data_IF_006822795067
#
_entry.id   IF_006822795067
#
_cell.length_a   1.000
_cell.length_b   1.000
_cell.length_c   1.000
_cell.angle_alpha   90.00
_cell.angle_beta   90.00
_cell.angle_gamma   90.00
#
_symmetry.space_group_name_H-M   'P 1'
#
loop_
_entity.id
_entity.type
_entity.pdbx_description
1 polymer ?
#
# COMPACT_ATOMS: atom_id res chain seq x y z
N UNK A 1 -82.20 -12.85 -49.17
CA UNK A 1 -82.84 -13.65 -48.44
C UNK A 1 -82.64 -13.45 -46.87
N UNK A 2 -83.19 -12.65 -46.06
CA UNK A 2 -84.04 -12.48 -44.98
C UNK A 2 -83.51 -13.52 -43.79
N UNK A 3 -83.60 -12.86 -42.75
CA UNK A 3 -84.48 -11.96 -41.89
C UNK A 3 -84.28 -12.34 -40.47
N UNK A 4 -84.16 -11.54 -39.96
CA UNK A 4 -85.04 -10.93 -38.07
C UNK A 4 -83.89 -12.32 -36.95
N UNK A 5 -84.38 -11.57 -36.19
CA UNK A 5 -84.88 -10.57 -34.91
C UNK A 5 -83.82 -10.70 -33.53
N UNK A 6 -83.24 -9.77 -32.67
CA UNK A 6 -83.58 -9.38 -31.43
C UNK A 6 -84.10 -10.15 -30.52
N UNK A 7 -83.47 -10.19 -29.30
CA UNK A 7 -83.85 -9.89 -28.17
C UNK A 7 -82.82 -9.50 -27.59
N UNK A 8 -83.20 -8.36 -26.32
CA UNK A 8 -82.81 -7.82 -25.19
C UNK A 8 -82.39 -8.29 -24.13
N UNK A 9 -81.60 -8.35 -23.36
CA UNK A 9 -81.55 -8.76 -21.76
C UNK A 9 -80.64 -7.86 -21.00
N UNK A 10 -81.18 -7.25 -20.29
CA UNK A 10 -80.76 -6.02 -19.23
C UNK A 10 -80.16 -6.95 -18.29
N UNK A 11 -78.69 -7.39 -17.90
CA UNK A 11 -78.60 -7.55 -16.16
C UNK A 11 -77.35 -6.87 -15.91
N UNK A 12 -77.69 -5.73 -15.00
CA UNK A 12 -77.14 -5.29 -13.52
C UNK A 12 -75.16 -4.87 -13.56
N UNK A 13 -75.12 -3.96 -13.71
CA UNK A 13 -73.90 -3.39 -12.83
C UNK A 13 -73.76 -3.66 -11.78
N UNK A 14 -72.53 -4.72 -11.34
CA UNK A 14 -71.37 -5.00 -10.16
C UNK A 14 -70.63 -4.66 -10.12
N UNK A 15 -70.46 -2.97 -9.74
CA UNK A 15 -68.96 -2.38 -9.53
C UNK A 15 -68.21 -3.10 -8.00
N UNK A 16 -67.24 -3.66 -8.70
CA UNK A 16 -66.32 -4.06 -7.69
C UNK A 16 -65.04 -2.88 -7.72
N UNK A 17 -65.16 -2.35 -6.65
CA UNK A 17 -64.10 -1.41 -6.51
C UNK A 17 -63.29 -2.26 -5.58
N UNK A 18 -61.86 -2.10 -6.28
CA UNK A 18 -60.92 -3.14 -5.28
C UNK A 18 -60.13 -2.01 -5.02
N UNK A 19 -60.04 -1.19 -4.21
CA UNK A 19 -59.22 -0.65 -3.28
C UNK A 19 -57.42 -1.32 -3.48
N UNK A 20 -56.78 -0.71 -4.66
CA UNK A 20 -55.20 -1.30 -4.37
C UNK A 20 -54.59 0.01 -3.36
N UNK A 21 -54.44 -0.28 -2.33
CA UNK A 21 -53.34 0.62 -1.29
C UNK A 21 -51.80 0.05 -1.97
N UNK A 22 -51.83 0.78 -2.19
CA UNK A 22 -50.26 1.34 -3.18
C UNK A 22 -49.40 1.11 -1.80
N UNK A 23 -48.79 0.25 -1.38
CA UNK A 23 -47.63 0.29 -0.36
C UNK A 23 -46.64 1.14 -1.27
N UNK A 24 -46.25 2.10 -1.23
CA UNK A 24 -45.15 2.99 -1.62
C UNK A 24 -44.17 2.22 -0.95
N UNK A 25 -43.11 1.28 -1.22
CA UNK A 25 -41.81 1.13 -0.83
C UNK A 25 -41.43 2.29 -0.92
N UNK A 26 -40.76 3.01 0.16
CA UNK A 26 -39.95 4.22 0.61
C UNK A 26 -38.30 3.78 0.18
N UNK A 27 -38.05 3.70 -0.93
CA UNK A 27 -36.47 3.45 -1.38
C UNK A 27 -35.55 3.93 -0.97
N UNK A 28 -35.40 3.77 0.45
CA UNK A 28 -33.72 4.17 0.81
C UNK A 28 -33.18 4.16 -0.09
N UNK A 29 -32.78 5.29 -0.97
CA UNK A 29 -31.37 5.26 -1.82
C UNK A 29 -30.02 3.92 -0.90
N UNK A 30 -29.79 3.05 -1.58
CA UNK A 30 -28.27 2.36 -0.49
C UNK A 30 -27.38 3.95 -0.82
N UNK A 31 -27.12 4.08 0.26
CA UNK A 31 -26.18 5.13 0.02
C UNK A 31 -24.74 4.36 -0.33
N UNK A 32 -24.15 5.16 -1.46
CA UNK A 32 -23.23 4.23 -2.07
C UNK A 32 -21.97 4.55 -0.87
N UNK A 33 -21.20 3.53 -0.74
CA UNK A 33 -19.98 3.11 0.12
C UNK A 33 -19.14 4.04 -0.20
N UNK A 34 -18.95 5.08 0.88
CA UNK A 34 -17.53 6.37 -0.12
C UNK A 34 -16.85 5.37 0.31
N UNK A 35 -16.00 6.06 -1.27
CA UNK A 35 -14.49 5.28 -1.68
C UNK A 35 -13.79 5.83 -1.22
N UNK A 36 -12.45 5.38 -0.61
CA UNK A 36 -11.31 5.80 -0.63
C UNK A 36 -10.27 4.85 -1.44
N UNK A 37 -9.64 5.76 -2.32
CA UNK A 37 -8.13 5.09 -3.02
C UNK A 37 -6.92 5.88 -2.24
N UNK A 38 -6.26 4.67 -2.30
CA UNK A 38 -5.04 4.90 -1.70
C UNK A 38 -4.00 4.60 -2.43
N UNK A 39 -2.85 5.13 -2.73
CA UNK A 39 -1.68 4.83 -3.29
C UNK A 39 -0.57 4.59 -1.51
N UNK A 40 0.11 3.61 -2.18
CA UNK A 40 1.00 2.99 -0.88
C UNK A 40 1.96 2.49 -0.99
N UNK A 41 3.17 2.88 -0.32
CA UNK A 41 4.46 2.05 -0.40
C UNK A 41 4.03 0.35 -0.58
N UNK A 42 4.75 -0.63 -1.68
CA UNK A 42 4.63 -1.55 -1.45
C UNK A 42 4.82 -2.81 -0.36
N UNK A 43 5.54 -1.83 0.76
CA UNK A 43 6.04 -2.45 1.98
C UNK A 43 4.87 -2.64 3.03
N UNK A 44 4.14 -1.61 2.98
CA UNK A 44 3.08 -1.32 3.60
C UNK A 44 1.92 -2.56 3.64
N UNK A 45 1.83 -3.28 2.36
CA UNK A 45 0.38 -4.08 2.39
C UNK A 45 -0.52 -5.20 3.21
N UNK A 46 0.66 -5.79 4.27
CA UNK A 46 0.19 -6.41 4.96
C UNK A 46 -0.51 -5.56 5.87
N UNK A 47 -0.02 -4.68 6.57
CA UNK A 47 -0.22 -4.26 7.86
C UNK A 47 -1.57 -3.07 7.30
N UNK A 48 -1.37 -1.95 6.13
CA UNK A 48 -2.40 -1.59 5.89
C UNK A 48 -3.64 -2.18 5.29
N UNK A 49 -3.13 -3.34 4.68
CA UNK A 49 -4.68 -4.30 3.70
C UNK A 49 -5.71 -4.28 5.26
N UNK A 50 -4.82 -4.58 6.81
CA UNK A 50 -5.35 -5.46 7.84
C UNK A 50 -6.10 -3.98 8.57
N UNK A 51 -5.28 -3.37 8.58
CA UNK A 51 -5.55 -1.81 8.97
C UNK A 51 -7.50 -1.19 8.12
N UNK A 52 -7.00 -1.19 7.20
CA UNK A 52 -7.98 -0.83 6.09
C UNK A 52 -9.26 -1.53 6.91
N UNK A 53 -9.23 -3.25 6.80
CA UNK A 53 -10.43 -3.83 6.98
C UNK A 53 -11.21 -3.46 8.21
N UNK A 54 -10.66 -3.32 9.10
CA UNK A 54 -10.80 -2.60 10.57
C UNK A 54 -11.60 -1.12 10.28
N UNK A 55 -10.74 -0.37 9.24
CA UNK A 55 -11.32 0.90 8.96
C UNK A 55 -12.93 0.75 8.72
N UNK A 56 -13.01 0.09 7.22
CA UNK A 56 -13.74 -0.51 6.32
C UNK A 56 -15.23 -1.01 7.24
N UNK A 57 -14.96 -1.82 7.88
CA UNK A 57 -15.94 -2.43 9.13
C UNK A 57 -16.40 -1.21 9.77
N UNK A 58 -15.55 -0.70 10.49
CA UNK A 58 -16.42 0.28 11.39
C UNK A 58 -17.40 1.41 10.38
N UNK A 59 -16.69 1.75 9.63
CA UNK A 59 -17.40 3.11 8.99
C UNK A 59 -18.20 2.71 7.76
N UNK A 60 -17.88 1.49 7.25
CA UNK A 60 -18.87 0.54 6.30
C UNK A 60 -18.63 1.58 4.73
N UNK A 61 -17.28 1.65 4.59
CA UNK A 61 -16.77 2.89 3.28
C UNK A 61 -15.73 1.25 2.54
N UNK A 62 -15.23 1.88 1.56
CA UNK A 62 -14.49 1.08 0.26
C UNK A 62 -13.14 0.89 0.24
N UNK A 63 -12.42 1.01 1.09
CA UNK A 63 -10.74 1.45 0.92
C UNK A 63 -10.21 0.34 -0.21
N UNK A 64 -9.78 1.23 -1.44
CA UNK A 64 -9.26 0.56 -2.78
C UNK A 64 -7.60 1.14 -2.38
N UNK A 65 -6.62 0.26 -2.47
CA UNK A 65 -5.35 0.27 -2.20
C UNK A 65 -4.42 -0.30 -3.83
N UNK A 66 -3.14 1.09 -4.02
CA UNK A 66 -2.36 0.40 -4.99
C UNK A 66 -1.28 0.88 -4.05
N UNK A 67 -0.31 -1.05 -4.61
CA UNK A 67 0.73 -0.99 -4.02
C UNK A 67 1.82 -1.02 -4.87
N UNK A 68 3.12 0.03 -4.79
CA UNK A 68 4.03 -0.01 -5.87
C UNK A 68 5.25 0.59 -5.38
N UNK A 69 6.35 0.84 -5.82
CA UNK A 69 7.41 1.95 -5.14
C UNK A 69 6.98 3.29 -5.26
N UNK A 70 6.71 4.12 -4.06
CA UNK A 70 6.80 5.42 -3.54
C UNK A 70 7.33 6.15 -4.93
N UNK A 71 8.39 6.56 -5.94
CA UNK A 71 8.71 6.88 -6.73
C UNK A 71 7.78 6.34 -8.32
N UNK A 72 7.06 5.08 -8.08
CA UNK A 72 5.75 4.99 -9.10
C UNK A 72 4.40 5.65 -9.06
N UNK A 73 4.16 5.74 -7.99
CA UNK A 73 2.90 6.55 -7.55
C UNK A 73 3.30 7.60 -7.41
N UNK A 74 4.08 8.61 -6.72
CA UNK A 74 4.60 10.15 -6.77
C UNK A 74 4.31 10.54 -8.75
N UNK A 75 4.62 9.35 -9.37
CA UNK A 75 4.94 9.37 -10.77
C UNK A 75 3.29 9.36 -11.45
N UNK A 76 2.76 8.90 -10.63
CA UNK A 76 1.29 8.38 -10.95
C UNK A 76 0.40 9.70 -10.58
N UNK A 77 1.11 10.07 -9.31
CA UNK A 77 0.03 11.68 -9.22
C UNK A 77 0.61 12.36 -9.86
N UNK A 78 1.70 13.14 -10.12
CA UNK A 78 2.15 13.74 -11.05
C UNK A 78 1.24 14.12 -12.25
N UNK A 79 1.13 12.18 -12.95
CA UNK A 79 0.35 12.20 -14.22
C UNK A 79 -1.31 12.66 -14.24
N UNK A 80 -2.22 13.13 -12.32
CA UNK A 80 -2.89 12.92 -12.60
C UNK A 80 -4.15 11.29 -12.30
N UNK A 81 -3.31 10.36 -11.68
CA UNK A 81 -4.23 9.43 -11.40
C UNK A 81 -5.13 9.40 -9.98
N UNK A 82 -6.16 9.31 -10.01
CA UNK A 82 -7.20 9.82 -9.07
C UNK A 82 -6.81 8.86 -7.85
N UNK A 83 -6.53 9.15 -6.83
CA UNK A 83 -6.31 8.85 -5.84
C UNK A 83 -6.32 10.18 -4.29
N UNK A 84 -6.42 9.42 -3.12
CA UNK A 84 -7.14 10.57 -2.33
C UNK A 84 -5.43 10.32 -0.75
N UNK A 85 -4.96 9.76 -0.42
CA UNK A 85 -4.33 9.89 0.30
C UNK A 85 -2.89 8.99 -0.33
N UNK A 86 -1.95 9.65 -0.20
CA UNK A 86 -0.19 8.78 -0.60
C UNK A 86 0.55 8.90 0.91
N UNK A 87 0.86 7.52 0.73
CA UNK A 87 1.76 6.97 2.10
C UNK A 87 2.72 6.43 1.18
N UNK A 88 4.03 7.30 1.79
CA UNK A 88 5.62 7.11 1.05
C UNK A 88 6.58 6.58 2.00
N UNK A 89 7.32 5.53 1.28
CA UNK A 89 8.35 5.03 2.15
C UNK A 89 9.84 5.87 2.24
N UNK A 90 9.79 6.79 1.94
CA UNK A 90 10.65 8.01 1.96
C UNK A 90 9.96 9.68 1.93
N UNK A 91 11.16 10.03 2.60
CA UNK A 91 10.37 11.73 2.47
C UNK A 91 10.85 12.28 1.46
N UNK A 92 11.31 12.12 0.58
CA UNK A 92 12.08 12.72 -0.68
C UNK A 92 10.80 12.36 -1.58
N UNK A 93 10.36 11.35 -2.19
CA UNK A 93 8.89 10.99 -2.53
C UNK A 93 7.77 11.57 -2.50
N UNK A 94 7.70 12.11 -0.85
CA UNK A 94 6.53 12.86 -0.56
C UNK A 94 6.97 14.47 -0.50
N UNK A 95 7.98 14.55 -0.84
CA UNK A 95 8.80 16.47 -0.96
C UNK A 95 8.26 16.73 -2.29
N UNK A 96 8.92 15.41 -3.42
CA UNK A 96 8.22 15.52 -4.95
C UNK A 96 7.06 15.83 -5.34
N UNK A 97 5.77 15.26 -4.43
CA UNK A 97 4.14 15.56 -4.84
C UNK A 97 4.11 16.99 -4.18
N UNK A 98 4.53 17.58 -3.01
CA UNK A 98 4.35 18.65 -2.06
C UNK A 98 4.94 19.47 -2.99
N UNK A 99 6.10 20.06 -3.41
CA UNK A 99 6.84 20.96 -4.17
C UNK A 99 6.17 20.79 -5.55
N UNK A 100 5.13 20.10 -6.12
CA UNK A 100 4.67 20.14 -6.99
C UNK A 100 2.47 20.78 -6.78
N UNK A 101 2.93 20.70 -5.49
CA UNK A 101 1.59 20.99 -4.48
C UNK A 101 0.20 19.96 -5.18
N UNK A 102 1.03 18.92 -5.03
CA UNK A 102 -0.23 17.69 -5.13
C UNK A 102 -0.87 17.45 -3.89
N UNK A 103 -0.48 17.51 -2.94
CA UNK A 103 -1.08 17.37 -1.57
C UNK A 103 -1.39 18.19 -0.49
N UNK A 104 -2.46 18.08 0.23
CA UNK A 104 -3.09 18.93 0.87
C UNK A 104 -1.63 19.29 2.06
N UNK A 105 -1.14 19.85 2.33
CA UNK A 105 0.41 20.22 3.10
C UNK A 105 0.18 20.15 4.72
N UNK A 106 -1.33 20.60 5.08
CA UNK A 106 -1.31 20.77 6.61
C UNK A 106 -2.02 19.42 6.67
N UNK A 107 -1.90 18.33 6.05
CA UNK A 107 -2.23 16.78 6.11
C UNK A 107 -1.10 15.85 6.45
N UNK A 108 0.16 16.31 6.35
CA UNK A 108 0.80 15.79 6.11
C UNK A 108 1.59 15.32 7.50
N UNK A 109 2.03 14.21 7.60
CA UNK A 109 2.65 13.61 8.73
C UNK A 109 3.53 12.56 8.29
N UNK A 110 4.56 12.43 9.40
CA UNK A 110 5.08 11.25 9.72
C UNK A 110 4.86 10.13 10.30
N UNK A 111 4.65 8.91 9.54
CA UNK A 111 3.17 8.23 10.24
C UNK A 111 4.01 6.78 11.34
N UNK A 112 4.92 6.51 10.25
CA UNK A 112 5.96 5.25 10.31
C UNK A 112 7.01 5.20 10.17
N UNK A 113 7.87 4.31 10.97
CA UNK A 113 9.69 4.13 10.83
C UNK A 113 9.91 2.49 10.42
N UNK A 114 10.96 2.72 10.06
CA UNK A 114 11.27 1.05 9.57
C UNK A 114 12.67 0.82 9.80
N UNK A 115 13.29 -0.38 9.61
CA UNK A 115 14.55 -0.85 9.15
C UNK A 115 14.87 -1.42 7.90
N UNK A 116 16.10 -1.34 7.07
CA UNK A 116 16.57 -2.38 5.92
C UNK A 116 17.47 -3.26 6.76
N UNK A 117 17.26 -4.54 6.11
CA UNK A 117 17.82 -5.89 6.52
C UNK A 117 18.66 -6.69 5.47
N UNK A 118 19.22 -7.64 5.80
CA UNK A 118 19.61 -7.96 4.55
C UNK A 118 18.80 -9.43 5.13
N UNK A 119 18.41 -10.33 3.67
CA UNK A 119 17.73 -11.49 3.43
C UNK A 119 18.05 -12.67 2.46
N UNK A 120 17.98 -14.07 2.90
CA UNK A 120 18.59 -14.74 2.34
C UNK A 120 17.15 -15.97 2.25
N UNK A 121 16.97 -16.69 1.57
CA UNK A 121 16.50 -17.85 1.22
C UNK A 121 16.26 -18.57 2.57
N UNK A 122 15.29 -18.99 3.06
CA UNK A 122 15.03 -19.11 4.77
C UNK A 122 15.96 -20.40 4.89
N UNK A 123 16.06 -21.54 3.63
CA UNK A 123 16.77 -22.88 3.80
C UNK A 123 18.05 -22.19 3.44
N UNK A 124 18.48 -21.56 2.64
CA UNK A 124 20.11 -20.77 3.05
C UNK A 124 21.06 -19.97 3.82
N UNK A 125 20.14 -19.41 4.93
CA UNK A 125 20.18 -18.35 5.87
C UNK A 125 20.89 -18.31 7.19
N UNK A 126 22.50 -18.22 6.88
CA UNK A 126 23.23 -18.05 7.63
C UNK A 126 23.56 -16.40 8.24
N UNK A 127 23.49 -16.03 9.62
CA UNK A 127 23.74 -15.10 10.58
C UNK A 127 25.00 -13.83 9.96
N UNK A 128 24.91 -13.30 9.36
CA UNK A 128 26.15 -12.01 8.59
C UNK A 128 26.03 -10.91 9.68
N UNK A 129 27.06 -10.83 10.11
CA UNK A 129 27.48 -9.58 10.89
C UNK A 129 27.70 -8.11 10.34
N UNK A 130 26.75 -7.19 10.37
CA UNK A 130 26.50 -6.15 8.98
C UNK A 130 27.52 -5.23 9.52
N UNK A 131 28.98 -4.88 9.11
CA UNK A 131 29.80 -4.24 9.54
C UNK A 131 30.63 -3.27 8.52
N UNK A 132 31.61 -1.93 9.20
CA UNK A 132 32.30 -1.72 8.20
C UNK A 132 33.24 -2.39 7.26
N UNK A 133 33.10 -2.93 6.28
CA UNK A 133 33.95 -3.32 5.50
C UNK A 133 33.52 -4.94 5.35
N UNK A 134 32.42 -5.34 5.78
CA UNK A 134 32.06 -6.58 5.32
C UNK A 134 31.95 -7.33 4.34
N UNK A 135 32.51 -8.76 3.88
CA UNK A 135 32.74 -9.19 2.90
C UNK A 135 31.18 -9.28 1.41
N UNK A 136 30.25 -8.59 1.48
CA UNK A 136 28.97 -8.81 0.77
C UNK A 136 29.07 -9.61 -0.45
N UNK A 137 30.37 -9.12 -1.14
CA UNK A 137 30.75 -9.26 -2.80
C UNK A 137 30.85 -11.31 -2.35
N UNK A 138 31.83 -11.51 -1.13
CA UNK A 138 32.30 -12.80 -1.27
C UNK A 138 30.90 -13.50 -0.99
N UNK A 139 29.56 -13.33 -0.32
CA UNK A 139 28.55 -13.77 -0.04
C UNK A 139 27.74 -13.89 -0.91
N UNK A 140 27.98 -13.05 -1.99
CA UNK A 140 26.59 -12.97 -3.16
C UNK A 140 27.07 -13.85 -4.04
N UNK A 141 28.54 -14.21 -4.31
CA UNK A 141 29.17 -14.95 -4.47
C UNK A 141 28.93 -14.66 -6.53
N UNK A 142 28.94 -15.70 -7.44
CA UNK A 142 28.49 -15.37 -8.77
C UNK A 142 27.05 -14.64 -9.12
N UNK A 143 26.28 -15.05 -8.01
CA UNK A 143 24.96 -14.54 -8.28
C UNK A 143 24.57 -13.02 -7.78
N UNK A 144 23.14 -12.37 -7.82
CA UNK A 144 22.84 -11.55 -7.66
C UNK A 144 22.68 -10.71 -6.69
N UNK A 145 22.82 -9.41 -6.57
CA UNK A 145 22.09 -8.69 -5.07
C UNK A 145 20.73 -8.00 -5.09
N UNK A 146 19.45 -8.79 -4.84
CA UNK A 146 18.47 -8.25 -5.43
C UNK A 146 17.91 -7.16 -3.95
N UNK A 147 17.74 -5.67 -5.17
CA UNK A 147 17.44 -4.38 -4.10
C UNK A 147 16.57 -4.07 -4.54
N UNK A 148 15.83 -2.86 -4.26
CA UNK A 148 15.17 -1.94 -5.45
C UNK A 148 15.61 -1.16 -6.74
N UNK A 149 15.13 -0.60 -7.30
CA UNK A 149 15.99 0.15 -7.75
C UNK A 149 16.82 1.10 -7.64
N UNK A 150 17.90 1.29 -7.13
CA UNK A 150 18.88 2.34 -6.30
C UNK A 150 19.01 3.58 -6.83
N UNK A 151 18.18 3.82 -8.00
CA UNK A 151 18.38 5.47 -8.36
C UNK A 151 16.90 5.85 -7.49
N UNK A 152 16.15 4.69 -7.64
CA UNK A 152 14.50 5.70 -7.35
C UNK A 152 13.53 4.89 -6.33
N UNK A 153 13.77 3.59 -6.13
CA UNK A 153 12.94 3.17 -5.06
C UNK A 153 13.67 3.03 -3.72
N UNK A 154 12.46 3.39 -3.00
CA UNK A 154 13.26 3.78 -1.54
C UNK A 154 14.12 3.18 -0.77
N UNK A 155 13.39 1.70 -0.45
CA UNK A 155 14.27 0.82 -0.03
C UNK A 155 15.69 0.43 -0.73
N UNK A 156 15.79 0.43 -2.13
CA UNK A 156 17.02 0.97 -2.73
C UNK A 156 17.98 1.81 -2.33
N UNK A 157 17.49 2.80 -2.25
CA UNK A 157 18.51 4.22 -1.99
C UNK A 157 18.65 3.98 -0.89
N UNK A 158 17.86 3.16 0.50
CA UNK A 158 18.67 3.17 1.73
C UNK A 158 20.01 2.85 1.50
N UNK A 159 19.30 0.73 1.05
CA UNK A 159 20.06 -0.34 0.65
C UNK A 159 21.79 0.68 0.26
N UNK A 160 21.30 1.33 -0.62
CA UNK A 160 22.87 1.90 -1.39
C UNK A 160 23.50 2.68 -0.25
N UNK A 161 22.94 3.78 0.24
CA UNK A 161 23.40 4.56 1.36
C UNK A 161 24.24 3.90 1.85
N UNK A 162 23.45 3.13 2.67
CA UNK A 162 23.85 1.70 3.56
C UNK A 162 25.13 1.38 3.20
N UNK A 163 24.89 0.68 2.14
CA UNK A 163 26.66 -0.17 1.67
C UNK A 163 27.85 1.08 1.00
N UNK A 164 27.49 2.14 0.54
CA UNK A 164 28.45 3.01 0.55
C UNK A 164 29.14 3.51 1.90
N UNK A 165 27.87 3.78 3.03
CA UNK A 165 28.48 4.25 4.37
C UNK A 165 29.55 3.24 4.87
N UNK A 166 29.17 1.85 4.75
CA UNK A 166 30.04 0.64 4.97
C UNK A 166 30.95 0.61 4.45
N UNK A 167 31.49 1.07 3.19
CA UNK A 167 32.71 0.99 2.28
C UNK A 167 32.28 -0.10 1.35
N UNK A 168 31.26 -0.60 1.20
CA UNK A 168 30.62 -2.62 0.82
C UNK A 168 30.71 -1.64 -1.11
N UNK A 169 29.68 -0.39 -1.63
CA UNK A 169 29.18 -0.51 -2.49
C UNK A 169 30.15 -1.08 -3.49
N UNK A 170 31.17 -0.33 -4.12
CA UNK A 170 31.66 -0.78 -5.30
C UNK A 170 32.12 -2.11 -5.60
N UNK A 171 32.08 -3.14 -4.66
CA UNK A 171 32.45 -4.68 -4.73
C UNK A 171 30.90 -5.36 -5.24
N UNK A 172 29.52 -4.79 -5.18
CA UNK A 172 28.33 -5.17 -5.00
C UNK A 172 27.57 -4.67 -6.41
N UNK A 173 27.82 -3.46 -6.53
CA UNK A 173 27.22 -2.20 -7.33
C UNK A 173 26.67 -2.91 -8.94
N UNK A 174 27.63 -3.69 -9.26
CA UNK A 174 27.79 -4.79 -10.86
C UNK A 174 27.19 -5.88 -10.70
N UNK A 175 26.73 -6.13 -9.13
CA UNK A 175 26.11 -7.30 -9.11
C UNK A 175 24.50 -7.04 -8.75
N UNK A 176 24.27 -5.35 -8.59
CA UNK A 176 22.37 -4.99 -8.32
C UNK A 176 21.38 -5.85 -9.26
N UNK A 177 20.80 -6.77 -8.74
CA UNK A 177 19.41 -7.00 -9.43
C UNK A 177 18.45 -5.99 -9.13
N UNK A 178 17.78 -4.83 -9.55
CA UNK A 178 17.41 -3.81 -9.49
C UNK A 178 15.91 -3.77 -9.94
N UNK A 179 15.01 -3.75 -8.89
CA UNK A 179 13.65 -4.65 -8.74
C UNK A 179 12.57 -3.41 -9.02
N UNK A 180 11.54 -3.61 -9.28
CA UNK A 180 10.93 -2.08 -9.43
C UNK A 180 10.08 -1.95 -8.09
N UNK A 181 9.93 -2.70 -7.05
CA UNK A 181 9.49 -2.58 -5.68
C UNK A 181 10.71 -3.27 -4.82
N UNK A 182 10.76 -2.80 -3.61
CA UNK A 182 11.04 -3.88 -2.59
C UNK A 182 10.26 -5.04 -2.29
N UNK A 183 8.90 -5.39 -2.56
CA UNK A 183 8.49 -6.81 -2.78
C UNK A 183 8.61 -7.72 -4.29
N UNK A 184 9.07 -6.75 -5.05
CA UNK A 184 9.65 -7.59 -6.17
C UNK A 184 11.09 -8.16 -5.95
N UNK A 185 11.56 -7.46 -5.38
CA UNK A 185 13.39 -7.96 -4.79
C UNK A 185 12.97 -8.59 -3.79
N UNK A 186 12.25 -8.78 -2.59
CA UNK A 186 12.22 -9.78 -1.96
C UNK A 186 11.98 -10.78 -2.83
N UNK A 187 10.76 -10.78 -3.51
CA UNK A 187 10.12 -12.33 -4.36
C UNK A 187 11.50 -13.18 -5.17
N UNK A 188 12.60 -12.28 -5.89
CA UNK A 188 13.82 -12.73 -6.02
C UNK A 188 14.61 -13.53 -5.71
N UNK A 189 14.49 -13.28 -4.21
CA UNK A 189 15.60 -14.07 -2.88
C UNK A 189 13.92 -14.67 -2.28
N UNK A 190 12.77 -15.35 -2.15
CA UNK A 190 12.04 -15.63 -1.53
C UNK A 190 12.06 -16.89 -2.97
N UNK A 191 12.47 -16.82 -4.44
CA UNK A 191 12.02 -17.89 -5.16
C UNK A 191 13.54 -18.27 -5.79
N UNK A 192 14.50 -17.96 -4.65
CA UNK A 192 16.03 -18.61 -4.99
C UNK A 192 16.80 -17.95 -6.20
N UNK A 193 16.24 -17.08 -6.64
CA UNK A 193 16.91 -16.47 -8.05
C UNK A 193 17.52 -15.51 -7.77
N UNK A 194 17.90 -14.89 -6.34
CA UNK A 194 19.24 -14.31 -5.54
C UNK A 194 19.29 -14.71 -4.32
N UNK A 195 20.80 -14.58 -4.50
CA UNK A 195 21.18 -15.76 -3.11
C UNK A 195 20.90 -14.58 -1.96
N UNK A 196 21.06 -13.13 -1.85
CA UNK A 196 20.93 -12.23 -0.91
C UNK A 196 19.90 -11.17 -1.55
N UNK A 197 18.86 -10.49 -0.43
CA UNK A 197 18.88 -9.30 -0.74
C UNK A 197 18.59 -8.42 0.27
N UNK A 198 18.57 -6.98 -0.32
CA UNK A 198 17.73 -6.30 0.91
C UNK A 198 17.05 -4.98 0.42
N UNK A 199 15.90 -5.68 2.18
CA UNK A 199 14.28 -5.60 2.12
C UNK A 199 14.00 -4.68 3.49
N UNK A 200 13.49 -4.25 3.68
CA UNK A 200 12.75 -3.83 4.95
C UNK A 200 12.76 -4.99 5.78
N UNK A 201 12.62 -4.74 7.13
CA UNK A 201 12.50 -5.43 8.15
C UNK A 201 10.71 -6.39 7.94
N UNK A 202 10.17 -5.23 8.17
CA UNK A 202 8.47 -5.53 7.80
C UNK A 202 7.99 -6.43 6.28
N UNK A 203 8.88 -6.52 5.15
CA UNK A 203 8.84 -7.46 4.31
C UNK A 203 9.27 -8.45 4.36
N UNK A 204 10.18 -8.48 4.99
CA UNK A 204 11.06 -10.20 5.19
C UNK A 204 10.13 -10.87 6.53
N UNK A 205 9.44 -10.18 7.17
CA UNK A 205 8.08 -10.57 8.21
C UNK A 205 6.55 -11.32 7.54
N UNK A 206 7.09 -10.27 6.37
CA UNK A 206 5.51 -10.92 5.00
C UNK A 206 5.58 -11.84 4.39
N UNK A 207 7.30 -12.17 4.61
CA UNK A 207 7.24 -13.69 3.50
C UNK A 207 8.05 -14.90 3.92
N UNK A 208 7.45 -16.08 4.05
CA UNK A 208 8.15 -17.07 5.27
C UNK A 208 9.28 -18.05 4.67
N UNK A 209 9.39 -17.71 3.09
CA UNK A 209 10.18 -17.96 2.10
C UNK A 209 11.59 -17.79 2.50
N UNK A 210 11.78 -16.11 3.08
CA UNK A 210 13.07 -16.04 3.46
C UNK A 210 13.32 -15.85 4.63
N UNK A 211 14.91 -15.27 5.00
CA UNK A 211 15.42 -14.84 6.54
C UNK A 211 16.28 -14.03 6.71
N UNK A 212 15.91 -12.79 7.65
CA UNK A 212 16.86 -11.88 7.62
C UNK A 212 18.20 -12.70 8.39
N UNK A 213 19.30 -12.19 7.70
CA UNK A 213 20.51 -12.68 8.10
C UNK A 213 21.17 -11.52 8.55
N UNK A 214 21.13 -10.49 8.80
CA UNK A 214 21.72 -9.23 8.94
C UNK A 214 21.00 -8.10 9.63
N UNK A 215 20.68 -7.22 10.52
CA UNK A 215 20.20 -5.74 10.34
C UNK A 215 21.45 -5.25 10.07
N UNK A 216 20.70 -3.97 9.07
CA UNK A 216 21.96 -2.69 8.89
C UNK A 216 21.75 -1.84 10.34
N UNK A 217 22.73 -1.23 10.84
CA UNK A 217 23.47 -0.17 11.80
C UNK A 217 22.32 0.76 11.02
N UNK A 218 21.67 1.44 11.79
CA UNK A 218 20.53 2.44 11.79
C UNK A 218 21.38 3.79 11.83
N UNK A 219 22.89 3.82 11.98
CA UNK A 219 23.60 5.08 11.36
C UNK A 219 24.27 4.93 10.15
N UNK A 220 24.24 3.74 9.58
CA UNK A 220 24.17 3.54 8.09
C UNK A 220 23.75 4.04 7.26
N UNK A 221 22.74 4.87 6.96
CA UNK A 221 21.58 5.33 6.03
C UNK A 221 20.67 6.66 6.74
N UNK A 222 20.12 7.52 6.05
CA UNK A 222 19.03 8.37 6.74
C UNK A 222 18.03 7.30 7.60
N UNK A 223 17.30 7.74 8.49
CA UNK A 223 16.34 7.86 8.89
C UNK A 223 15.04 7.29 7.99
N UNK A 224 14.72 6.03 7.92
CA UNK A 224 13.74 5.50 7.53
C UNK A 224 12.69 6.17 8.01
N UNK A 225 11.56 6.86 6.87
CA UNK A 225 10.36 7.45 7.57
C UNK A 225 9.06 7.23 6.02
N UNK A 226 7.82 6.92 6.60
CA UNK A 226 6.89 6.81 5.96
C UNK A 226 6.01 8.30 6.33
N UNK A 227 6.03 9.30 5.19
CA UNK A 227 5.05 10.00 5.57
C UNK A 227 3.57 9.65 4.66
N UNK A 228 2.70 10.55 5.00
CA UNK A 228 1.41 10.36 5.22
C UNK A 228 0.55 11.95 4.35
N UNK A 229 -0.02 12.11 3.20
CA UNK A 229 -0.65 13.11 3.29
C UNK A 229 -2.14 12.96 2.27
N UNK A 230 -3.31 13.74 2.28
CA UNK A 230 -4.20 13.74 1.76
C UNK A 230 -3.41 14.60 0.53
N UNK A 231 -3.93 13.98 -0.89
CA UNK A 231 -3.78 14.50 -2.41
C UNK A 231 -4.73 16.01 -2.39
N UNK A 232 -4.27 16.99 -3.52
CA UNK A 232 -4.81 18.51 -3.29
C UNK A 232 -6.21 17.72 -4.38
N UNK A 233 -5.95 17.08 -4.94
CA UNK A 233 -7.04 16.54 -5.54
C UNK A 233 -8.38 15.86 -5.51
N UNK A 234 -7.80 15.44 -3.81
CA UNK A 234 -8.91 14.34 -3.55
C UNK A 234 -10.63 14.92 -3.04
N UNK A 235 -11.73 14.29 -3.41
CA UNK A 235 -12.84 14.45 -3.43
C UNK A 235 -13.53 13.98 -2.40
N UNK A 236 -12.86 12.95 -1.57
CA UNK A 236 -13.75 12.11 -0.64
C UNK A 236 -13.37 13.36 0.91
N UNK A 237 -14.73 12.77 1.54
CA UNK A 237 -14.82 13.55 2.36
C UNK A 237 -14.70 12.69 3.50
N UNK A 238 -14.22 11.33 3.59
CA UNK A 238 -13.79 10.68 4.58
C UNK A 238 -12.11 10.52 4.38
N UNK A 239 -11.24 10.96 3.81
CA UNK A 239 -10.12 11.13 3.60
C UNK A 239 -9.44 11.95 4.82
N UNK A 240 -10.17 12.58 5.16
CA UNK A 240 -9.35 13.27 6.94
C UNK A 240 -9.65 12.10 8.18
N UNK A 241 -11.00 11.70 8.25
CA UNK A 241 -11.11 10.98 9.20
C UNK A 241 -10.47 9.70 8.76
N UNK A 242 -9.89 8.85 7.43
CA UNK A 242 -9.23 8.08 7.36
C UNK A 242 -7.61 8.23 7.85
N UNK A 243 -7.08 9.42 7.59
CA UNK A 243 -5.49 9.86 7.65
C UNK A 243 -6.27 9.82 9.47
N UNK A 244 -6.85 10.48 9.82
CA UNK A 244 -6.98 10.36 11.75
C UNK A 244 -6.97 9.23 12.35
N UNK A 245 -7.50 7.99 11.58
CA UNK A 245 -7.53 6.35 12.31
C UNK A 245 -6.25 6.26 11.90
N UNK A 246 -5.32 6.33 10.86
CA UNK A 246 -4.20 5.78 10.31
C UNK A 246 -3.19 6.25 11.67
N UNK A 247 -3.65 7.62 12.30
CA UNK A 247 -2.69 8.01 13.57
C UNK A 247 -3.16 7.82 14.40
N UNK A 248 -4.06 6.74 14.56
CA UNK A 248 -4.54 6.89 15.99
C UNK A 248 -4.04 5.71 16.20
N UNK A 249 -4.35 5.39 17.89
CA UNK A 249 -4.06 4.02 19.10
C UNK A 249 -4.80 3.08 18.06
N UNK A 250 -5.87 2.95 17.63
CA UNK A 250 -6.37 1.66 16.87
C UNK A 250 -6.29 1.50 15.71
N UNK A 251 -5.18 2.03 14.87
CA UNK A 251 -4.49 1.48 13.74
C UNK A 251 -3.00 1.15 13.73
N UNK A 252 -2.34 2.03 15.28
CA UNK A 252 -0.89 1.30 15.75
C UNK A 252 -0.91 -0.44 15.72
N UNK A 253 -1.80 -1.12 16.09
CA UNK A 253 -1.09 -2.60 16.78
C UNK A 253 -1.47 -3.25 15.20
N UNK A 254 -1.83 -2.72 14.02
CA UNK A 254 -1.90 -3.58 13.00
C UNK A 254 -0.35 -3.37 12.11
N UNK A 255 0.19 -2.09 12.42
CA UNK A 255 1.87 -1.85 11.84
C UNK A 255 2.64 -2.40 12.62
N UNK A 256 2.38 -2.32 13.63
CA UNK A 256 3.49 -3.17 14.95
C UNK A 256 3.57 -4.50 15.22
N UNK A 257 2.77 -5.35 14.71
CA UNK A 257 2.60 -6.24 14.31
C UNK A 257 3.34 -6.95 13.25
N UNK A 258 3.43 -5.92 12.35
CA UNK A 258 4.05 -6.36 11.06
C UNK A 258 5.67 -5.93 11.12
N UNK A 259 5.60 -4.98 12.53
CA UNK A 259 7.47 -4.84 12.99
C UNK A 259 7.55 -3.27 12.33
N UNK A 260 6.87 -2.35 12.17
CA UNK A 260 6.58 -0.77 12.12
C UNK A 260 7.10 -0.38 13.30
N UNK A 261 7.58 0.67 13.32
CA UNK A 261 7.35 1.85 14.58
C UNK A 261 6.74 2.72 14.10
N UNK A 262 6.16 3.32 15.31
CA UNK A 262 4.65 4.49 15.24
C UNK A 262 5.55 5.75 15.58
N UNK A 263 5.27 6.40 14.29
CA UNK A 263 6.23 7.84 14.79
C UNK A 263 4.98 8.54 15.44
N UNK A 264 5.05 9.38 16.06
CA UNK A 264 4.00 10.33 17.15
C UNK A 264 4.50 11.92 16.80
#
# INVERSE_FOLDING_TARGET
MEFKRRHLARVALATFALAWLGVAAVHTPASAADKITVFAAASLKNALDAANAAWDKEKGTETTVSYAASSALAKQIEAGAPADVFISADLAWMDYVAEKKLIKEDTRANLLGNRIVLVAPKDAAKPVEIKQGFDLAALVGDGRLAMGAVDSVPAGKYGKAALEKLGVWSSVEGKVAGAESVRAALALVSRGEAPYGIVYQTDAAADPGVAIVGTFPEDSHPPIIYPVAILSGSTSTEAAAYLDFLKSDKAAPFFTEQGFTILK
#
